data_IF_410715294514
#
_entry.id   IF_410715294514
#
_cell.length_a   1.000
_cell.length_b   1.000
_cell.length_c   1.000
_cell.angle_alpha   90.00
_cell.angle_beta   90.00
_cell.angle_gamma   90.00
#
_symmetry.space_group_name_H-M   'P 1'
#
loop_
_entity.id
_entity.type
_entity.pdbx_description
1 polymer ?
#
# COMPACT_ATOMS: atom_id res chain seq x y z
N UNK A 1 39.03 29.22 23.16
CA UNK A 1 37.91 29.67 22.60
C UNK A 1 37.29 28.47 22.05
N UNK A 2 36.46 26.86 22.44
CA UNK A 2 35.89 25.93 21.96
C UNK A 2 34.78 26.36 21.29
N UNK A 3 34.89 26.84 19.77
CA UNK A 3 33.83 26.58 18.43
C UNK A 3 33.18 25.66 18.84
N UNK A 4 31.87 24.91 19.37
CA UNK A 4 30.79 24.36 19.64
C UNK A 4 30.10 24.17 18.00
N UNK A 5 30.99 23.38 16.80
CA UNK A 5 29.86 23.09 16.03
C UNK A 5 28.42 22.41 16.04
N UNK A 6 27.38 23.17 16.38
CA UNK A 6 26.46 22.77 16.17
C UNK A 6 26.46 22.25 15.15
N UNK A 7 26.05 20.42 15.40
CA UNK A 7 25.41 19.84 14.25
C UNK A 7 24.34 20.17 13.76
N UNK A 8 24.21 20.41 13.19
CA UNK A 8 22.96 20.56 11.94
C UNK A 8 22.07 19.02 12.36
N UNK A 9 21.61 19.02 13.14
CA UNK A 9 20.18 18.06 12.83
C UNK A 9 19.86 18.18 11.48
N UNK A 10 19.82 16.80 10.62
CA UNK A 10 19.87 16.42 9.61
C UNK A 10 18.13 16.39 9.88
N UNK A 11 17.66 17.31 8.48
CA UNK A 11 16.17 17.91 8.51
C UNK A 11 15.15 16.39 8.36
N UNK A 12 14.49 17.00 8.74
CA UNK A 12 12.94 15.53 8.35
C UNK A 12 13.22 15.48 6.92
N UNK A 13 13.07 14.22 6.39
CA UNK A 13 13.02 14.25 4.95
C UNK A 13 11.76 13.08 4.79
N UNK A 14 10.56 13.29 4.34
CA UNK A 14 9.72 12.34 3.77
C UNK A 14 9.62 11.23 2.99
N UNK A 15 9.73 11.63 1.70
CA UNK A 15 10.17 10.71 0.41
C UNK A 15 11.26 9.87 1.41
N UNK A 16 12.52 9.94 1.49
CA UNK A 16 13.62 9.34 2.07
C UNK A 16 13.19 8.27 3.43
N UNK A 17 12.36 8.51 4.34
CA UNK A 17 11.60 7.68 5.43
C UNK A 17 10.43 6.87 4.63
N UNK A 18 9.94 6.75 3.50
CA UNK A 18 9.20 6.49 3.11
C UNK A 18 9.39 5.15 1.39
N UNK A 19 10.61 5.73 1.17
CA UNK A 19 11.18 5.01 0.34
C UNK A 19 12.01 3.53 0.80
N UNK A 20 12.58 3.95 2.51
CA UNK A 20 13.20 3.14 3.29
C UNK A 20 11.98 1.87 3.96
N UNK A 21 10.77 2.63 4.21
CA UNK A 21 9.48 2.25 4.51
C UNK A 21 9.16 0.55 3.10
N UNK A 22 9.01 1.17 1.96
CA UNK A 22 8.76 0.64 0.69
C UNK A 22 9.62 -0.68 0.52
N UNK A 23 10.69 0.18 0.45
CA UNK A 23 12.11 -1.46 0.33
C UNK A 23 11.68 -2.51 1.16
N UNK A 24 11.45 -2.05 2.55
CA UNK A 24 11.76 -3.40 3.45
C UNK A 24 10.29 -3.93 3.42
N UNK A 25 8.90 -3.35 3.19
CA UNK A 25 7.68 -3.80 3.43
C UNK A 25 7.75 -5.14 1.81
N UNK A 26 8.43 -4.24 0.82
CA UNK A 26 8.37 -4.82 -0.72
C UNK A 26 9.52 -5.87 -0.54
N UNK A 27 10.28 -5.74 0.16
CA UNK A 27 11.36 -6.96 0.48
C UNK A 27 10.58 -8.40 1.38
N UNK A 28 9.45 -8.38 2.12
CA UNK A 28 8.99 -8.99 2.78
C UNK A 28 8.01 -9.71 1.92
N UNK A 29 6.75 -9.23 1.08
CA UNK A 29 6.35 -10.04 -0.04
C UNK A 29 6.67 -10.23 -1.43
N UNK A 30 7.64 -9.97 -1.84
CA UNK A 30 8.44 -9.99 -2.91
C UNK A 30 8.52 -11.54 -3.11
N UNK A 31 9.23 -12.52 -2.45
CA UNK A 31 9.15 -13.73 -2.52
C UNK A 31 7.50 -14.39 -2.99
N UNK A 32 6.32 -13.55 -2.41
CA UNK A 32 4.42 -13.58 -2.79
C UNK A 32 4.69 -13.15 -4.03
N UNK A 33 4.97 -12.69 -4.95
CA UNK A 33 4.96 -12.41 -6.31
C UNK A 33 4.73 -10.95 -6.71
N UNK A 34 4.85 -10.08 -5.82
CA UNK A 34 4.79 -8.46 -5.64
C UNK A 34 5.83 -8.30 -6.85
N UNK A 35 5.74 -7.32 -7.41
CA UNK A 35 6.99 -6.38 -7.89
C UNK A 35 6.19 -4.69 -7.44
N UNK A 36 7.02 -4.07 -7.93
CA UNK A 36 7.24 -2.53 -6.91
C UNK A 36 7.83 -2.01 -8.34
N UNK A 37 6.19 -1.00 -8.37
CA UNK A 37 6.28 0.38 -9.70
C UNK A 37 6.04 1.47 -8.72
N UNK A 38 7.24 2.51 -8.60
CA UNK A 38 7.13 3.36 -7.75
C UNK A 38 6.64 3.38 -6.23
N UNK A 39 5.46 4.13 -5.82
CA UNK A 39 4.66 3.64 -4.29
C UNK A 39 4.04 2.70 -4.58
N UNK A 40 3.69 1.76 -5.34
CA UNK A 40 2.77 0.71 -5.76
C UNK A 40 3.42 -0.82 -5.36
N UNK A 41 2.83 -1.36 -5.10
CA UNK A 41 3.36 -2.87 -4.85
C UNK A 41 2.13 -3.92 -5.80
N UNK A 42 2.38 -4.55 -6.49
CA UNK A 42 1.15 -5.17 -7.02
C UNK A 42 1.53 -6.82 -7.70
N UNK A 43 0.86 -7.73 -7.79
CA UNK A 43 1.03 -8.86 -8.46
C UNK A 43 -0.45 -9.12 -8.89
N UNK A 44 -0.58 -9.79 -10.10
CA UNK A 44 -1.83 -10.63 -10.43
C UNK A 44 -1.95 -11.83 -9.86
N UNK A 45 -3.12 -12.09 -9.56
CA UNK A 45 -3.63 -13.51 -9.37
C UNK A 45 -4.73 -13.99 -10.73
N UNK A 46 -4.63 -15.37 -10.69
CA UNK A 46 -5.92 -16.02 -11.42
C UNK A 46 -5.92 -15.12 -12.62
N UNK A 47 -4.37 -14.60 -13.21
CA UNK A 47 -4.13 -14.39 -14.93
C UNK A 47 -4.52 -12.33 -14.69
N UNK A 48 -5.54 -12.11 -14.30
CA UNK A 48 -6.05 -10.57 -14.63
C UNK A 48 -6.54 -10.62 -13.48
N UNK A 49 -6.71 -10.85 -12.69
CA UNK A 49 -7.18 -9.55 -10.75
C UNK A 49 -5.98 -9.39 -10.57
N UNK A 50 -6.15 -7.66 -9.96
CA UNK A 50 -5.28 -7.36 -9.71
C UNK A 50 -4.59 -6.72 -8.10
N UNK A 51 -3.95 -7.41 -7.33
CA UNK A 51 -3.95 -7.13 -5.56
C UNK A 51 -3.14 -6.13 -5.81
N UNK A 52 -3.22 -4.78 -5.00
CA UNK A 52 -1.88 -3.75 -4.44
C UNK A 52 -1.97 -3.27 -2.87
N UNK A 53 -0.66 -2.88 -3.14
CA UNK A 53 -0.28 -2.02 -1.72
C UNK A 53 0.16 -1.22 -2.21
N UNK A 54 -0.08 0.53 -1.35
CA UNK A 54 0.15 1.80 -2.01
C UNK A 54 0.15 2.39 -1.13
N UNK A 55 1.41 3.03 -1.06
CA UNK A 55 1.87 4.38 -0.15
C UNK A 55 1.68 5.58 -0.59
N UNK A 56 0.66 6.23 0.42
CA UNK A 56 0.31 7.42 0.32
C UNK A 56 1.03 8.37 1.26
N UNK A 57 1.51 9.74 0.73
CA UNK A 57 1.90 10.57 1.75
C UNK A 57 0.47 11.74 1.60
N UNK A 58 0.28 12.41 3.03
CA UNK A 58 -0.40 13.21 3.44
C UNK A 58 0.05 14.45 2.86
N UNK A 59 -0.49 15.02 1.83
CA UNK A 59 -0.27 16.51 1.45
C UNK A 59 -1.00 17.76 2.72
N UNK A 60 0.26 18.10 3.54
CA UNK A 60 -0.38 18.51 4.35
C UNK A 60 -0.39 20.28 4.09
N UNK A 61 -1.57 20.80 4.27
CA UNK A 61 -1.90 21.94 4.09
C UNK A 61 -0.82 23.46 4.27
N UNK A 62 0.47 23.07 5.05
CA UNK A 62 1.19 23.68 5.33
C UNK A 62 3.21 23.42 5.44
N UNK A 63 2.84 22.77 4.36
CA UNK A 63 4.57 21.90 3.88
C UNK A 63 4.67 20.51 4.81
N UNK A 64 4.47 20.39 6.19
CA UNK A 64 4.73 19.60 6.83
C UNK A 64 3.99 18.11 6.71
N UNK A 65 4.80 17.43 5.40
CA UNK A 65 4.23 16.23 4.88
C UNK A 65 4.94 14.97 5.92
N UNK A 66 4.48 14.70 6.95
CA UNK A 66 4.45 13.90 7.55
C UNK A 66 3.63 12.90 8.06
N UNK A 67 2.73 12.57 7.74
CA UNK A 67 1.87 11.83 7.47
C UNK A 67 1.20 10.70 6.73
N UNK A 68 1.66 9.27 6.73
CA UNK A 68 1.27 8.52 5.65
C UNK A 68 0.37 7.33 5.70
N UNK A 69 -0.40 6.56 5.05
CA UNK A 69 -1.15 5.40 4.81
C UNK A 69 -0.82 4.49 3.89
N UNK A 70 -1.57 3.41 4.14
CA UNK A 70 -1.24 2.48 3.18
C UNK A 70 -2.44 2.03 2.70
N UNK A 71 -2.47 1.71 1.43
CA UNK A 71 -3.82 1.64 0.52
C UNK A 71 -3.69 0.71 0.55
N UNK A 72 -5.04 -0.29 0.53
CA UNK A 72 -5.00 -1.74 0.04
C UNK A 72 -6.34 -1.98 -0.97
N UNK A 73 -6.16 -2.56 -2.15
CA UNK A 73 -6.99 -2.59 -3.36
C UNK A 73 -6.67 -3.87 -4.48
N UNK A 74 -7.93 -4.36 -4.76
CA UNK A 74 -8.33 -5.56 -5.31
C UNK A 74 -8.88 -4.43 -6.54
N UNK A 75 -8.31 -4.96 -8.34
CA UNK A 75 -9.05 -4.73 -9.13
C UNK A 75 -9.19 -5.85 -9.71
N UNK A 76 -10.59 -5.81 -10.33
CA UNK A 76 -11.63 -7.05 -11.26
C UNK A 76 -11.69 -6.32 -12.18
N UNK A 77 -10.60 -6.79 -13.52
CA UNK A 77 -11.21 -5.61 -14.71
C UNK A 77 -12.74 -5.77 -15.39
N UNK A 78 -13.56 -6.59 -14.81
CA UNK A 78 -15.29 -6.32 -15.60
C UNK A 78 -15.79 -5.59 -14.91
N UNK A 79 -15.40 -4.84 -13.34
CA UNK A 79 -15.91 -3.67 -12.58
C UNK A 79 -15.16 -2.48 -13.19
N UNK A 80 -14.56 -2.38 -13.89
CA UNK A 80 -13.72 -0.66 -14.25
C UNK A 80 -14.50 -0.07 -14.86
N UNK A 81 -15.18 0.62 -14.26
CA UNK A 81 -16.43 1.78 -14.44
C UNK A 81 -15.67 2.66 -15.87
N UNK A 82 -14.65 3.30 -15.70
CA UNK A 82 -14.09 4.20 -16.32
C UNK A 82 -13.27 3.58 -17.51
N UNK A 83 -13.27 2.35 -17.40
CA UNK A 83 -12.49 1.81 -19.43
C UNK A 83 -13.28 0.78 -19.53
N UNK A 84 -15.11 1.22 -19.94
CA UNK A 84 -15.60 -0.52 -20.56
C UNK A 84 -15.06 -0.45 -21.72
N UNK A 85 -14.03 -1.25 -22.23
CA UNK A 85 -13.66 -1.26 -23.42
C UNK A 85 -12.87 -3.46 -22.72
N UNK A 86 -13.98 -3.89 -22.87
CA UNK A 86 -13.31 -5.50 -23.01
C UNK A 86 -11.81 -5.52 -23.63
N UNK A 87 -11.82 -5.02 -24.46
CA UNK A 87 -10.39 -5.35 -25.49
C UNK A 87 -9.29 -4.73 -24.87
N UNK A 88 -9.09 -3.93 -24.61
CA UNK A 88 -7.90 -3.04 -23.77
C UNK A 88 -7.35 -3.96 -23.01
N UNK A 89 -5.54 -4.13 -23.75
CA UNK A 89 -4.94 -5.00 -23.12
C UNK A 89 -4.66 -4.93 -21.45
N UNK A 90 -4.25 -5.92 -21.30
CA UNK A 90 -4.05 -5.85 -19.60
C UNK A 90 -2.59 -5.29 -19.18
N UNK A 91 -2.80 -3.78 -18.57
CA UNK A 91 -1.52 -3.10 -18.56
C UNK A 91 -0.46 -4.01 -17.27
N UNK A 92 0.61 -3.53 -17.36
CA UNK A 92 1.84 -4.24 -16.68
C UNK A 92 1.17 -3.94 -15.25
N UNK A 93 1.02 -2.83 -15.06
CA UNK A 93 0.29 -2.83 -13.02
C UNK A 93 -0.94 -1.40 -13.10
N UNK A 94 -1.31 -2.01 -12.29
CA UNK A 94 -2.23 -0.71 -12.08
C UNK A 94 -2.18 -0.06 -10.82
N UNK A 95 -2.61 1.17 -10.72
CA UNK A 95 -2.76 1.58 -9.63
C UNK A 95 -3.82 1.62 -8.35
N UNK A 96 -3.64 1.98 -7.06
CA UNK A 96 -4.90 1.55 -6.24
C UNK A 96 -6.30 2.56 -6.35
N UNK A 97 -6.03 3.79 -7.04
CA UNK A 97 -7.26 3.63 -7.52
C UNK A 97 -8.06 3.37 -8.85
N UNK A 98 -7.09 2.27 -9.59
CA UNK A 98 -8.13 1.75 -10.56
C UNK A 98 -8.65 0.55 -9.69
N UNK A 99 -8.64 0.31 -8.37
CA UNK A 99 -9.26 -0.83 -7.58
C UNK A 99 -10.79 -0.57 -7.53
N UNK A 100 -11.16 -1.77 -7.77
CA UNK A 100 -12.77 -2.22 -7.45
C UNK A 100 -13.11 -2.18 -6.02
N UNK A 101 -12.16 -2.83 -5.26
CA UNK A 101 -12.40 -3.11 -3.63
C UNK A 101 -11.03 -2.00 -2.96
N UNK A 102 -11.15 -1.17 -2.52
CA UNK A 102 -10.49 -0.53 -1.61
C UNK A 102 -10.82 0.14 -0.68
N UNK A 103 -9.48 -0.02 0.33
CA UNK A 103 -9.73 0.17 1.66
C UNK A 103 -8.16 0.71 2.49
N UNK A 104 -8.26 1.02 3.55
CA UNK A 104 -6.86 1.73 4.20
C UNK A 104 -6.51 0.87 5.08
N UNK A 105 -5.16 0.10 5.21
CA UNK A 105 -4.66 -0.92 6.45
C UNK A 105 -5.11 0.22 7.78
N UNK A 106 -5.83 -1.07 8.76
CA UNK A 106 -6.41 -0.66 9.79
C UNK A 106 -8.22 -1.23 9.76
N UNK A 107 -8.51 -0.45 8.39
CA UNK A 107 -9.94 -0.90 8.29
C UNK A 107 -10.54 -2.40 7.75
N UNK A 108 -8.98 -2.84 7.02
CA UNK A 108 -9.00 -4.30 6.64
C UNK A 108 -9.76 -5.21 7.54
N UNK A 109 -9.37 -4.84 9.09
CA UNK A 109 -9.58 -5.68 10.39
C UNK A 109 -11.18 -4.96 11.09
N UNK A 110 -11.58 -4.68 10.42
CA UNK A 110 -12.51 -3.68 11.38
C UNK A 110 -12.41 -2.40 12.21
N UNK A 111 -11.24 -2.05 11.92
CA UNK A 111 -10.82 -0.86 12.59
C UNK A 111 -10.68 0.61 11.92
N UNK A 112 -10.36 1.61 12.64
CA UNK A 112 -10.00 2.74 12.19
C UNK A 112 -9.27 2.78 10.85
N UNK A 113 -8.97 3.41 9.85
CA UNK A 113 -7.51 3.11 9.23
C UNK A 113 -6.39 3.42 10.23
N UNK A 114 -5.06 3.19 9.70
CA UNK A 114 -4.03 3.25 10.34
C UNK A 114 -3.69 4.68 9.70
N UNK A 115 -2.96 5.33 10.74
CA UNK A 115 -2.33 6.71 10.16
C UNK A 115 -0.86 6.32 10.68
N UNK A 116 -0.08 6.67 9.50
CA UNK A 116 1.61 6.60 10.28
C UNK A 116 2.03 8.24 10.50
N UNK A 117 2.78 8.86 11.50
CA UNK A 117 3.43 9.59 11.15
C UNK A 117 4.95 9.07 11.09
N UNK A 118 5.79 9.87 9.71
CA UNK A 118 6.66 9.25 9.39
C UNK A 118 7.57 9.66 10.66
N UNK A 119 7.62 11.03 11.72
CA UNK A 119 8.49 11.16 12.21
C UNK A 119 9.10 9.94 13.64
N UNK A 120 7.87 9.46 13.75
CA UNK A 120 8.44 8.63 14.41
C UNK A 120 9.20 7.43 14.19
N UNK A 121 9.36 6.50 14.99
CA UNK A 121 10.76 5.62 14.46
C UNK A 121 10.81 4.50 13.46
N UNK A 122 11.17 4.68 12.30
CA UNK A 122 11.14 3.74 10.69
C UNK A 122 10.55 2.40 11.07
N UNK A 123 11.79 1.77 12.19
CA UNK A 123 11.61 0.71 12.77
C UNK A 123 10.29 -0.14 12.98
N UNK A 124 9.57 0.39 13.71
CA UNK A 124 7.97 0.39 14.83
C UNK A 124 7.08 0.79 13.21
N UNK A 125 7.33 2.02 12.89
CA UNK A 125 6.26 1.93 11.85
C UNK A 125 6.58 0.64 10.20
N UNK A 126 7.75 0.11 9.98
CA UNK A 126 7.62 -1.19 9.33
C UNK A 126 7.28 -2.57 10.48
N UNK A 127 7.36 -2.54 10.89
CA UNK A 127 6.84 -3.55 12.54
C UNK A 127 5.41 -3.94 12.20
N UNK A 128 4.72 -2.64 12.09
CA UNK A 128 3.54 -2.70 12.28
C UNK A 128 2.63 -2.70 11.10
N UNK A 129 3.41 -2.16 10.17
CA UNK A 129 2.77 -2.34 8.72
C UNK A 129 2.96 -4.53 8.43
N UNK A 130 4.22 -4.73 8.37
CA UNK A 130 4.41 -6.20 8.18
C UNK A 130 3.53 -7.08 9.44
N UNK A 131 3.04 -6.29 10.35
CA UNK A 131 2.23 -7.11 11.08
C UNK A 131 0.96 -7.11 11.01
N UNK A 132 0.35 -6.00 10.47
CA UNK A 132 -1.17 -6.05 9.72
C UNK A 132 -1.20 -6.58 8.51
N UNK A 133 -0.29 -6.47 7.25
CA UNK A 133 -0.43 -7.22 6.41
C UNK A 133 -0.61 -8.58 6.84
N UNK A 134 0.66 -9.56 7.29
CA UNK A 134 0.49 -10.73 7.26
C UNK A 134 -0.44 -11.49 8.18
N UNK A 135 -0.99 -10.73 9.24
CA UNK A 135 -2.27 -10.80 9.84
C UNK A 135 -3.91 -10.83 9.29
N UNK A 136 -4.17 -9.71 8.40
CA UNK A 136 -5.07 -9.48 7.90
C UNK A 136 -5.23 -9.06 6.67
N UNK A 137 -4.28 -8.87 5.85
CA UNK A 137 -4.51 -8.24 4.32
C UNK A 137 -3.87 -9.53 3.18
N UNK A 138 -2.63 -10.02 3.76
CA UNK A 138 -2.53 -11.21 3.01
C UNK A 138 -3.45 -12.41 3.17
N UNK A 139 -4.05 -12.47 4.70
CA UNK A 139 -5.12 -14.09 4.05
C UNK A 139 -6.14 -13.32 3.56
N UNK A 140 -6.84 -12.20 3.45
CA UNK A 140 -8.07 -11.52 2.65
C UNK A 140 -7.71 -11.70 1.12
N UNK A 141 -6.26 -11.31 0.67
CA UNK A 141 -6.08 -11.31 -0.64
C UNK A 141 -5.62 -12.92 -1.15
N UNK A 142 -5.77 -14.10 -0.18
CA UNK A 142 -5.88 -14.99 -0.59
C UNK A 142 -6.95 -15.78 -0.77
N UNK A 143 -7.90 -15.36 0.14
CA UNK A 143 -9.24 -15.68 0.16
C UNK A 143 -9.85 -14.80 -1.13
N UNK A 144 -9.48 -13.31 -1.87
CA UNK A 144 -10.06 -13.16 -2.84
C UNK A 144 -9.60 -13.14 -3.80
N UNK A 145 -8.77 -14.59 -4.36
CA UNK A 145 -7.71 -14.23 -5.67
C UNK A 145 -8.60 -14.83 -6.21
N UNK A 146 -9.98 -15.24 -6.31
CA UNK A 146 -10.60 -15.47 -7.92
C UNK A 146 -11.91 -15.04 -8.05
N UNK A 147 -12.77 -14.98 -8.94
CA UNK A 147 -13.79 -13.99 -9.20
C UNK A 147 -14.82 -14.68 -8.60
N UNK A 148 -14.95 -15.98 -8.55
CA UNK A 148 -15.75 -16.96 -7.00
C UNK A 148 -15.64 -16.46 -6.31
N UNK A 149 -15.02 -16.46 -5.57
CA UNK A 149 -14.43 -16.18 -3.93
C UNK A 149 -14.97 -14.48 -3.64
N UNK A 150 -14.76 -13.80 -4.33
CA UNK A 150 -15.25 -12.81 -4.64
C UNK A 150 -16.73 -12.28 -4.85
N UNK A 151 -17.31 -12.86 -5.50
CA UNK A 151 -18.43 -12.61 -5.76
C UNK A 151 -19.63 -13.40 -4.59
N UNK A 152 -18.67 -15.03 -3.84
CA UNK A 152 -19.30 -15.25 -2.71
C UNK A 152 -19.51 -14.28 -1.60
N UNK A 153 -17.78 -13.42 -1.33
CA UNK A 153 -18.25 -12.79 -0.33
C UNK A 153 -19.33 -11.62 -0.17
N UNK A 154 -19.78 -10.96 -1.74
CA UNK A 154 -20.63 -10.12 -1.96
C UNK A 154 -21.80 -10.55 -1.25
N UNK A 155 -22.10 -11.79 -1.09
CA UNK A 155 -23.20 -12.03 -0.97
C UNK A 155 -23.70 -12.25 0.34
N UNK A 156 -22.53 -12.71 1.34
CA UNK A 156 -22.54 -12.56 2.78
C UNK A 156 -23.03 -11.22 3.60
#
# INVERSE_FOLDING_TARGET
MFGFKKEKATAFHAPAVIDAIESAVYAAVKPLGFQKHGRTLHRFVSGDISQVINFQCGQAIRGDNHLMWVNIGIRVPECDLRSFQPEDPLKKHYHEYDCTIRTRLGAVRGKAETTYDLRKPTDKIIRDILSQLQAYVLPVFDILSSREAILEKRRE
#
